data_IF_307071048496
#
_entry.id   IF_307071048496
#
_cell.length_a   1.000
_cell.length_b   1.000
_cell.length_c   1.000
_cell.angle_alpha   90.00
_cell.angle_beta   90.00
_cell.angle_gamma   90.00
#
_symmetry.space_group_name_H-M   'P 1'
#
loop_
_entity.id
_entity.type
_entity.pdbx_description
1 polymer ?
#
# COMPACT_ATOMS: atom_id res chain seq x y z
N UNK A 1 -18.64 -27.87 10.84
CA UNK A 1 -17.41 -27.00 11.26
C UNK A 1 -16.86 -26.09 9.79
N UNK A 2 -17.75 -25.16 10.08
CA UNK A 2 -17.10 -24.85 8.51
C UNK A 2 -15.89 -24.11 8.54
N UNK A 3 -14.99 -24.56 7.73
CA UNK A 3 -13.99 -24.07 7.74
C UNK A 3 -13.69 -23.04 6.74
N UNK A 4 -13.52 -21.55 7.64
CA UNK A 4 -13.67 -20.26 6.66
C UNK A 4 -11.75 -19.94 6.27
N UNK A 5 -12.22 -20.46 4.87
CA UNK A 5 -10.93 -20.42 4.06
C UNK A 5 -10.76 -18.68 4.01
N UNK A 6 -9.58 -18.45 5.05
CA UNK A 6 -9.47 -17.15 4.69
C UNK A 6 -8.50 -17.18 3.15
N UNK A 7 -8.83 -16.81 2.28
CA UNK A 7 -7.82 -16.90 1.56
C UNK A 7 -7.43 -15.41 1.24
N UNK A 8 -6.42 -15.38 1.97
CA UNK A 8 -5.10 -14.53 1.44
C UNK A 8 -5.18 -13.39 0.14
N UNK A 9 -5.63 -12.56 0.17
CA UNK A 9 -5.54 -11.38 -0.93
C UNK A 9 -4.71 -10.54 -0.09
N UNK A 10 -3.85 -10.43 0.52
CA UNK A 10 -2.71 -9.69 1.29
C UNK A 10 -1.05 -9.88 0.36
N UNK A 11 -1.33 -10.51 -0.95
CA UNK A 11 -0.18 -11.20 -1.35
C UNK A 11 0.21 -9.93 -3.13
N UNK A 12 -0.39 -8.99 -2.93
CA UNK A 12 0.27 -7.88 -3.96
C UNK A 12 1.44 -7.02 -4.04
N UNK A 13 1.71 -6.91 -2.71
CA UNK A 13 3.16 -5.43 -2.26
C UNK A 13 3.99 -6.21 -2.15
N UNK A 14 4.52 -7.84 -2.63
CA UNK A 14 5.56 -8.68 -2.60
C UNK A 14 6.66 -8.35 -3.84
N UNK A 15 6.64 -7.75 -4.38
CA UNK A 15 7.65 -7.52 -5.39
C UNK A 15 8.32 -5.83 -5.36
N UNK A 16 8.96 -5.47 -4.52
CA UNK A 16 10.33 -4.36 -5.22
C UNK A 16 10.67 -5.56 -6.30
N UNK A 17 10.12 -6.04 -7.00
CA UNK A 17 11.25 -6.37 -8.39
C UNK A 17 10.39 -5.55 -9.32
N UNK A 18 11.44 -4.49 -9.26
CA UNK A 18 11.53 -3.58 -10.81
C UNK A 18 10.09 -3.00 -11.37
N UNK A 19 9.72 -2.27 -10.46
CA UNK A 19 8.48 -1.30 -11.00
C UNK A 19 9.45 -0.56 -12.18
N UNK A 20 8.84 -0.41 -13.17
CA UNK A 20 9.42 -0.13 -14.12
C UNK A 20 8.71 1.04 -14.29
N UNK A 21 9.26 2.36 -13.85
CA UNK A 21 9.48 3.96 -13.62
C UNK A 21 8.83 4.08 -15.45
N UNK A 22 6.94 4.38 -15.24
CA UNK A 22 6.20 4.75 -16.59
C UNK A 22 6.82 5.93 -16.83
N UNK A 23 7.07 6.15 -17.93
CA UNK A 23 6.47 7.88 -18.86
C UNK A 23 5.08 8.25 -18.60
N UNK A 24 4.77 9.34 -18.32
CA UNK A 24 3.73 9.78 -18.39
C UNK A 24 2.47 9.02 -19.69
N UNK A 25 3.52 9.87 -20.97
CA UNK A 25 2.97 9.32 -22.33
C UNK A 25 2.57 7.68 -22.45
N UNK A 26 3.12 6.78 -21.35
CA UNK A 26 2.40 5.00 -21.63
C UNK A 26 1.90 5.19 -20.65
N UNK A 27 1.02 5.73 -20.17
CA UNK A 27 -0.37 5.53 -19.11
C UNK A 27 -1.50 5.71 -19.72
N UNK A 28 -2.49 4.92 -19.85
CA UNK A 28 -3.60 4.62 -21.06
C UNK A 28 -4.34 6.32 -20.45
N UNK A 29 -5.10 6.58 -21.49
CA UNK A 29 -5.56 7.61 -21.24
C UNK A 29 -6.84 7.72 -20.14
N UNK A 30 -7.63 6.71 -19.73
CA UNK A 30 -8.86 6.42 -19.14
C UNK A 30 -8.36 6.24 -18.02
N UNK A 31 -6.82 5.83 -17.55
CA UNK A 31 -6.45 5.76 -16.28
C UNK A 31 -6.59 7.11 -15.49
N UNK A 32 -5.57 8.01 -16.44
CA UNK A 32 -5.41 8.87 -16.20
C UNK A 32 -6.87 9.84 -16.20
N UNK A 33 -7.62 10.00 -16.63
CA UNK A 33 -8.76 10.54 -16.52
C UNK A 33 -9.75 10.45 -15.46
N UNK A 34 -9.71 8.83 -15.34
CA UNK A 34 -10.32 8.20 -14.18
C UNK A 34 -9.86 8.98 -12.65
N UNK A 35 -8.55 8.31 -12.55
CA UNK A 35 -7.47 9.01 -11.36
C UNK A 35 -7.82 10.74 -11.33
N UNK A 36 -8.01 11.42 -12.07
CA UNK A 36 -7.86 12.69 -12.05
C UNK A 36 -9.46 13.26 -12.04
N UNK A 37 -10.16 12.60 -12.03
CA UNK A 37 -11.75 12.61 -11.70
C UNK A 37 -11.49 12.70 -9.96
N UNK A 38 -11.17 11.40 -9.91
CA UNK A 38 -11.25 11.04 -8.39
C UNK A 38 -10.39 11.70 -7.54
N UNK A 39 -9.17 12.22 -8.10
CA UNK A 39 -8.40 12.81 -7.34
C UNK A 39 -7.79 14.00 -7.46
N UNK A 40 -8.90 15.61 -8.13
CA UNK A 40 -8.94 16.57 -8.50
C UNK A 40 -7.22 17.57 -8.07
N UNK A 41 -7.38 17.13 -6.42
CA UNK A 41 -6.34 17.85 -5.74
C UNK A 41 -4.59 17.24 -5.74
N UNK A 42 -4.90 16.11 -6.62
CA UNK A 42 -3.54 15.37 -6.45
C UNK A 42 -2.48 15.85 -6.86
N UNK A 43 -1.49 16.20 -6.25
CA UNK A 43 -0.25 16.85 -6.80
C UNK A 43 1.12 15.56 -6.57
N UNK A 44 2.29 16.44 -7.51
CA UNK A 44 3.52 15.20 -7.93
C UNK A 44 2.99 13.71 -8.20
N UNK A 45 1.83 13.74 -9.24
CA UNK A 45 1.83 12.51 -9.53
C UNK A 45 2.71 11.50 -10.32
N UNK A 46 2.95 10.63 -9.79
CA UNK A 46 3.93 9.45 -10.50
C UNK A 46 3.11 8.03 -10.85
N UNK A 47 3.74 7.55 -11.89
CA UNK A 47 3.06 6.28 -12.40
C UNK A 47 3.65 4.87 -12.57
N UNK A 48 3.77 4.09 -12.10
CA UNK A 48 4.39 2.96 -12.14
C UNK A 48 3.53 1.72 -12.42
N UNK A 49 4.78 0.84 -13.58
CA UNK A 49 3.60 -0.63 -13.89
C UNK A 49 3.66 -1.48 -12.59
N UNK A 50 2.67 -1.99 -12.21
CA UNK A 50 3.19 -2.99 -11.47
C UNK A 50 2.45 -4.87 -11.90
N UNK A 51 2.96 -5.39 -12.52
CA UNK A 51 2.55 -6.33 -13.56
C UNK A 51 1.66 -5.83 -14.20
N UNK A 52 0.39 -6.01 -14.29
CA UNK A 52 -0.76 -6.00 -14.93
C UNK A 52 -1.77 -4.41 -14.25
N UNK A 53 -1.51 -4.59 -13.48
CA UNK A 53 -2.22 -2.81 -13.24
C UNK A 53 -0.98 -1.96 -12.54
N UNK A 54 -1.65 -0.86 -12.52
CA UNK A 54 -0.48 0.56 -12.76
C UNK A 54 -0.94 1.23 -11.32
N UNK A 55 0.17 1.44 -10.75
CA UNK A 55 0.35 2.27 -9.31
C UNK A 55 0.37 3.40 -9.86
N UNK A 56 -0.59 4.95 -9.41
CA UNK A 56 -0.36 6.15 -9.21
C UNK A 56 -0.09 6.56 -7.78
N UNK A 57 1.14 7.17 -7.67
CA UNK A 57 1.75 7.65 -6.16
C UNK A 57 1.74 9.30 -6.06
N UNK A 58 1.33 9.65 -5.21
CA UNK A 58 1.29 11.27 -5.13
C UNK A 58 0.70 11.76 -4.12
N UNK A 59 0.59 12.84 -4.21
CA UNK A 59 0.34 13.80 -2.62
C UNK A 59 -0.73 14.53 -2.79
N UNK A 60 -1.83 14.47 -1.54
CA UNK A 60 -2.57 15.14 -1.14
C UNK A 60 -3.26 15.41 0.40
N UNK A 61 -3.19 16.50 0.58
CA UNK A 61 -3.19 17.52 2.00
C UNK A 61 -1.83 16.63 2.39
N UNK A 62 -0.81 16.86 1.66
CA UNK A 62 0.33 17.34 1.94
C UNK A 62 1.12 15.49 3.15
N UNK A 63 0.01 14.89 2.48
CA UNK A 63 0.61 13.23 2.67
C UNK A 63 0.76 12.88 1.19
N UNK A 64 1.75 11.52 1.61
CA UNK A 64 1.97 11.00 0.57
C UNK A 64 0.81 9.84 0.20
N UNK A 65 0.38 9.70 -1.09
CA UNK A 65 -0.75 8.22 -1.12
C UNK A 65 -0.36 7.42 -2.63
N UNK A 66 -0.96 6.56 -2.11
CA UNK A 66 -0.52 5.46 -3.97
C UNK A 66 -2.26 4.98 -3.86
N UNK A 67 -2.69 4.84 -5.05
CA UNK A 67 -3.59 4.11 -5.51
C UNK A 67 -2.98 2.72 -6.82
N UNK A 68 -3.42 1.70 -6.32
CA UNK A 68 -3.03 0.62 -7.01
C UNK A 68 -4.35 0.33 -8.54
N UNK A 69 -4.59 0.67 -9.61
CA UNK A 69 -5.82 -0.07 -10.38
C UNK A 69 -5.39 -0.70 -11.96
N UNK A 70 -6.55 -1.53 -12.17
CA UNK A 70 -6.44 -2.36 -13.01
C UNK A 70 -6.56 -1.60 -14.10
N UNK A 71 -6.49 -2.12 -15.51
CA UNK A 71 -7.15 -1.65 -16.18
C UNK A 71 -8.06 -0.92 -17.07
N UNK A 72 -9.20 -1.40 -16.24
CA UNK A 72 -10.85 -1.29 -16.87
C UNK A 72 -11.22 0.44 -15.20
N UNK A 73 -9.67 0.84 -15.03
CA UNK A 73 -9.67 2.20 -13.77
C UNK A 73 -10.09 1.31 -12.54
N UNK A 74 -10.68 0.27 -12.04
CA UNK A 74 -11.09 -0.04 -10.70
C UNK A 74 -9.45 0.28 -9.58
N UNK A 75 -10.16 0.75 -8.66
CA UNK A 75 -9.47 0.87 -7.55
C UNK A 75 -9.40 -0.80 -7.13
N UNK A 76 -7.80 -1.24 -7.08
CA UNK A 76 -7.75 -2.17 -5.84
C UNK A 76 -7.55 -2.13 -4.42
N UNK A 77 -6.67 -1.14 -4.52
CA UNK A 77 -5.88 -0.72 -3.54
C UNK A 77 -5.74 0.97 -3.50
N UNK A 78 -6.05 1.33 -2.21
CA UNK A 78 -5.07 2.30 -1.77
C UNK A 78 -4.38 2.55 -0.37
N UNK A 79 -3.17 3.23 -0.38
CA UNK A 79 -2.15 3.49 0.56
C UNK A 79 -2.38 4.82 0.88
N UNK A 80 -2.28 4.93 2.10
CA UNK A 80 -2.26 6.29 3.06
C UNK A 80 -0.74 5.98 4.20
N UNK A 81 0.66 6.82 3.45
CA UNK A 81 1.78 6.80 4.41
C UNK A 81 0.89 7.67 6.05
N UNK A 82 1.42 6.89 7.07
CA UNK A 82 1.07 7.79 8.39
C UNK A 82 1.89 8.05 9.30
N UNK A 83 2.35 8.31 10.19
CA UNK A 83 3.06 8.01 11.74
C UNK A 83 2.98 6.78 12.18
N UNK A 84 4.14 6.60 12.79
CA UNK A 84 4.03 5.28 13.83
C UNK A 84 3.27 5.45 15.06
N UNK A 85 3.13 6.62 15.89
CA UNK A 85 2.36 6.68 16.85
C UNK A 85 0.56 6.59 16.19
N UNK A 86 0.40 6.60 15.65
CA UNK A 86 -1.15 6.76 14.80
C UNK A 86 -1.58 4.68 14.86
N UNK A 87 -0.24 3.98 14.82
CA UNK A 87 -0.97 2.62 14.65
C UNK A 87 -1.55 2.19 15.74
N UNK A 88 -1.98 0.95 16.04
CA UNK A 88 -2.52 -0.08 16.97
C UNK A 88 -0.92 -0.22 17.82
N UNK A 89 -1.74 0.19 19.16
CA UNK A 89 -0.56 -0.49 20.07
C UNK A 89 0.03 -1.68 20.46
N UNK A 90 -0.29 -2.27 19.16
CA UNK A 90 -0.28 -3.85 19.05
C UNK A 90 0.99 -4.15 18.48
N UNK A 91 0.54 -3.27 17.55
CA UNK A 91 1.90 -3.24 15.98
C UNK A 91 2.75 -2.44 17.00
N UNK A 92 3.12 -1.36 17.34
CA UNK A 92 4.37 -1.00 18.14
C UNK A 92 5.43 -2.23 18.98
N UNK A 93 3.99 -2.22 19.94
CA UNK A 93 4.56 -3.65 21.31
C UNK A 93 5.40 -4.75 19.81
N UNK A 94 4.37 -5.27 19.05
CA UNK A 94 5.18 -6.40 17.90
C UNK A 94 6.23 -5.78 17.58
N UNK A 95 6.78 -4.67 17.16
CA UNK A 95 8.18 -4.32 16.42
C UNK A 95 9.08 -3.87 17.64
N UNK A 96 8.73 -3.14 18.46
CA UNK A 96 9.59 -3.45 19.47
C UNK A 96 9.91 -4.79 20.15
N UNK A 97 9.18 -5.80 20.76
CA UNK A 97 9.56 -7.20 20.60
C UNK A 97 10.32 -8.04 19.83
N UNK A 98 10.12 -8.18 18.26
CA UNK A 98 10.56 -8.65 17.45
C UNK A 98 11.07 -8.16 16.64
N UNK A 99 11.95 -6.74 16.57
CA UNK A 99 12.74 -6.04 15.81
C UNK A 99 12.95 -5.04 16.43
N UNK A 100 14.18 -5.69 17.52
CA UNK A 100 14.32 -4.78 18.92
C UNK A 100 15.80 -4.02 18.26
N UNK A 101 15.89 -2.87 18.28
CA UNK A 101 17.54 -2.21 17.91
C UNK A 101 17.40 -1.86 16.09
N UNK A 102 16.26 -2.11 15.86
CA UNK A 102 15.57 -1.60 14.44
C UNK A 102 15.07 -0.60 14.09
N UNK A 103 15.04 0.24 13.97
CA UNK A 103 14.16 1.45 13.24
C UNK A 103 12.97 1.79 12.24
N UNK A 104 11.91 1.48 12.39
CA UNK A 104 11.09 1.48 11.28
C UNK A 104 11.51 2.81 10.34
N UNK A 105 11.27 2.85 9.15
CA UNK A 105 11.40 3.83 8.62
C UNK A 105 10.46 4.41 8.05
N UNK A 106 9.06 4.02 8.50
CA UNK A 106 7.56 4.46 7.86
C UNK A 106 6.78 3.49 7.98
N UNK A 107 5.46 3.79 7.78
CA UNK A 107 4.13 3.66 7.79
C UNK A 107 3.10 3.64 7.23
N UNK A 108 1.92 2.40 6.73
CA UNK A 108 0.75 3.07 5.74
C UNK A 108 -0.27 2.52 6.30
N UNK A 109 -1.21 2.59 5.86
CA UNK A 109 -3.01 2.52 6.15
C UNK A 109 -3.02 2.01 5.00
N UNK A 110 -3.29 0.53 4.69
CA UNK A 110 -3.66 0.03 3.26
C UNK A 110 -5.17 -0.29 3.55
N UNK A 111 -5.75 0.12 2.12
CA UNK A 111 -7.47 -0.42 2.29
C UNK A 111 -7.40 -0.75 0.91
N UNK A 112 -7.91 -2.12 0.81
CA UNK A 112 -8.35 -3.22 -0.24
C UNK A 112 -9.66 -2.57 -1.00
N UNK A 113 -10.30 -3.14 -2.25
CA UNK A 113 -11.28 -2.93 -3.16
C UNK A 113 -12.66 -3.27 -2.30
N UNK A 114 -12.45 -3.91 -1.20
CA UNK A 114 -13.46 -4.40 -0.13
C UNK A 114 -13.70 -3.85 1.00
N UNK A 115 -12.61 -2.42 1.36
CA UNK A 115 -12.81 -1.79 2.45
C UNK A 115 -12.36 -2.73 3.54
N UNK A 116 -11.35 -4.11 3.28
CA UNK A 116 -10.31 -4.54 4.62
C UNK A 116 -9.15 -3.84 4.41
N UNK A 117 -8.63 -3.07 6.32
CA UNK A 117 -7.80 -2.20 6.28
C UNK A 117 -6.48 -3.33 6.65
N UNK A 118 -5.62 -3.02 5.91
CA UNK A 118 -3.94 -3.27 6.53
C UNK A 118 -3.15 -2.47 7.31
N UNK A 119 -2.40 -2.81 7.97
CA UNK A 119 -1.15 -2.05 8.41
C UNK A 119 0.33 -2.51 7.86
N UNK A 120 0.82 -1.56 7.25
CA UNK A 120 2.01 -2.02 6.83
C UNK A 120 3.10 -0.78 7.72
N UNK A 121 4.18 -1.23 8.48
CA UNK A 121 5.24 -0.91 9.06
C UNK A 121 7.03 -1.07 8.11
N UNK A 122 7.36 -0.33 7.71
CA UNK A 122 8.60 -0.32 6.37
C UNK A 122 9.95 -0.28 7.52
N UNK A 123 10.17 -1.29 7.23
CA UNK A 123 11.82 -1.24 7.99
C UNK A 123 12.92 -1.43 6.74
N UNK A 124 13.86 -1.46 7.48
CA UNK A 124 15.48 -1.99 6.36
C UNK A 124 15.40 -2.99 5.84
N UNK A 125 14.77 -3.22 4.31
CA UNK A 125 15.28 -4.28 3.16
C UNK A 125 13.79 -4.97 3.96
N UNK A 126 12.50 -4.71 4.27
CA UNK A 126 11.55 -5.35 4.88
C UNK A 126 10.36 -4.92 4.81
N UNK A 127 9.17 -5.21 4.51
CA UNK A 127 7.83 -5.15 4.92
C UNK A 127 7.24 -5.56 6.43
N UNK A 128 6.74 -5.58 6.93
CA UNK A 128 5.91 -5.90 8.08
C UNK A 128 4.69 -5.64 7.78
N UNK A 129 3.48 -6.53 7.95
CA UNK A 129 1.98 -6.70 7.48
C UNK A 129 1.52 -6.70 8.55
N UNK A 130 0.55 -6.21 9.19
CA UNK A 130 -0.85 -6.49 10.22
C UNK A 130 -1.93 -6.39 9.73
N UNK A 131 -3.04 -7.16 10.36
CA UNK A 131 -4.23 -6.72 10.05
C UNK A 131 -4.80 -5.70 10.93
N UNK A 132 -6.18 -5.51 10.85
CA UNK A 132 -7.33 -4.26 11.43
C UNK A 132 -6.98 -4.24 12.86
N UNK A 133 -6.56 -5.24 13.49
CA UNK A 133 -6.40 -5.26 15.10
C UNK A 133 -4.96 -5.10 15.85
N UNK A 134 -4.16 -4.87 14.03
CA UNK A 134 -3.05 -5.13 14.89
C UNK A 134 -2.04 -6.25 14.90
N UNK A 135 -2.61 -7.41 14.25
CA UNK A 135 -1.79 -8.66 14.82
C UNK A 135 -1.09 -8.92 13.21
N UNK A 136 0.13 -9.50 13.22
CA UNK A 136 1.09 -9.63 12.55
C UNK A 136 0.53 -10.93 11.32
N UNK A 137 0.43 -10.40 9.80
CA UNK A 137 0.57 -11.27 9.37
C UNK A 137 1.30 -12.06 8.02
N UNK A 138 2.06 -11.58 7.83
CA UNK A 138 2.97 -11.36 6.86
C UNK A 138 4.60 -10.51 6.94
N UNK A 139 5.55 -10.81 6.73
CA UNK A 139 6.85 -9.85 5.94
C UNK A 139 6.68 -10.16 4.74
N UNK A 140 7.23 -8.80 3.96
CA UNK A 140 7.50 -8.86 2.41
C UNK A 140 8.99 -8.54 2.64
N UNK A 141 9.86 -8.85 2.00
CA UNK A 141 10.97 -8.69 1.47
C UNK A 141 11.33 -7.56 0.73
N UNK A 142 11.61 -6.23 1.05
CA UNK A 142 11.99 -4.90 0.33
C UNK A 142 13.14 -5.30 -1.31
#
# INVERSE_FOLDING_TARGET
>A
MKKISVIMLALLFATFGFAQKMQKKNVPANLKSNFQKKYPQATAVKWDKEKQNYEASFKLNNKDHSVLMDANSTILETEVKTDLVKLPKAILTYINTNYAGTKPKGAAIITDNKGIITYEVEMKGMDIIFDSNGKFINQIKG
#
